data_IF_191736673226
#
_entry.id   IF_191736673226
#
_cell.length_a   1.000
_cell.length_b   1.000
_cell.length_c   1.000
_cell.angle_alpha   90.00
_cell.angle_beta   90.00
_cell.angle_gamma   90.00
#
_symmetry.space_group_name_H-M   'P 1'
#
loop_
_entity.id
_entity.type
_entity.pdbx_description
1 polymer ?
#
# COMPACT_ATOMS: atom_id res chain seq x y z
N UNK A 1 -4.52 -5.93 -12.68
CA UNK A 1 -5.29 -6.91 -12.08
C UNK A 1 -5.84 -6.84 -10.95
N UNK A 2 -5.30 -6.54 -9.92
CA UNK A 2 -5.86 -6.80 -8.26
C UNK A 2 -6.69 -5.63 -7.62
N UNK A 3 -5.79 -4.18 -8.03
CA UNK A 3 -6.92 -3.45 -8.13
C UNK A 3 -7.98 -3.17 -8.84
N UNK A 4 -8.07 -3.16 -10.17
CA UNK A 4 -8.78 -2.96 -11.41
C UNK A 4 -9.92 -4.05 -10.73
N UNK A 5 -9.63 -5.27 -10.15
CA UNK A 5 -11.19 -6.28 -10.10
C UNK A 5 -11.12 -5.91 -8.58
N UNK A 6 -10.33 -5.58 -7.35
CA UNK A 6 -11.43 -4.55 -6.78
C UNK A 6 -12.49 -3.50 -6.96
N UNK A 7 -11.74 -2.64 -7.49
CA UNK A 7 -12.79 -1.65 -8.40
C UNK A 7 -14.03 -1.87 -9.09
N UNK A 8 -13.65 -3.32 -9.84
CA UNK A 8 -15.23 -3.70 -10.60
C UNK A 8 -15.82 -4.27 -9.77
N UNK A 9 -15.93 -4.70 -8.41
CA UNK A 9 -17.08 -5.31 -7.69
C UNK A 9 -17.61 -4.46 -6.80
N UNK A 10 -16.91 -2.68 -6.55
CA UNK A 10 -17.83 -1.53 -6.49
C UNK A 10 -18.63 -0.93 -7.51
N UNK A 11 -17.88 -1.24 -9.13
CA UNK A 11 -18.01 -0.25 -9.92
C UNK A 11 -18.02 -1.45 -11.37
N UNK A 12 -19.10 -2.07 -11.67
CA UNK A 12 -18.57 -3.31 -12.46
C UNK A 12 -19.09 -2.66 -13.57
N UNK A 13 -19.41 -1.28 -14.26
CA UNK A 13 -19.26 -0.99 -15.68
C UNK A 13 -18.01 0.03 -15.61
N UNK A 14 -17.02 -0.50 -16.72
CA UNK A 14 -16.47 0.39 -17.32
C UNK A 14 -14.77 0.23 -17.15
N UNK A 15 -14.43 -1.25 -16.18
CA UNK A 15 -12.72 -1.73 -16.10
C UNK A 15 -12.75 -2.55 -17.19
N UNK A 16 -12.04 -2.92 -18.01
CA UNK A 16 -11.16 -3.49 -18.91
C UNK A 16 -9.58 -3.59 -17.96
N UNK A 17 -9.22 -4.63 -17.49
CA UNK A 17 -8.04 -4.93 -16.77
C UNK A 17 -6.68 -5.19 -18.01
N UNK A 18 -5.53 -4.94 -17.24
CA UNK A 18 -4.56 -5.45 -18.10
C UNK A 18 -4.34 -6.42 -16.99
N UNK A 19 -3.15 -7.74 -17.19
CA UNK A 19 -2.95 -8.64 -16.61
C UNK A 19 -0.87 -8.19 -15.85
N UNK A 20 -1.29 -6.80 -15.33
CA UNK A 20 0.20 -6.43 -14.46
C UNK A 20 -0.53 -6.56 -12.60
N UNK A 21 0.21 -6.60 -12.08
CA UNK A 21 0.23 -6.68 -10.64
C UNK A 21 0.95 -6.72 -9.91
N UNK A 22 1.53 -6.40 -8.40
CA UNK A 22 2.21 -6.32 -7.60
C UNK A 22 2.74 -7.24 -7.15
N UNK A 23 4.03 -7.49 -7.29
CA UNK A 23 5.07 -9.10 -6.99
C UNK A 23 5.33 -8.95 -5.38
N UNK A 24 4.89 -7.64 -4.74
CA UNK A 24 5.49 -7.17 -2.99
C UNK A 24 3.90 -7.69 -2.50
N UNK A 25 2.92 -7.20 -2.88
CA UNK A 25 1.47 -7.34 -2.48
C UNK A 25 0.87 -8.89 -2.70
N UNK A 26 1.43 -9.33 -3.80
CA UNK A 26 1.34 -10.52 -4.23
C UNK A 26 1.92 -11.95 -3.51
N UNK A 27 2.91 -11.61 -2.64
CA UNK A 27 3.64 -12.58 -1.97
C UNK A 27 2.41 -13.32 -0.67
N UNK A 28 1.87 -12.35 -0.29
CA UNK A 28 0.91 -12.70 0.65
C UNK A 28 -0.23 -14.06 0.84
N UNK A 29 0.05 -14.64 1.49
CA UNK A 29 -0.81 -15.80 1.38
C UNK A 29 -1.79 -16.36 2.10
N UNK A 30 -2.94 -16.89 2.09
CA UNK A 30 -3.82 -16.73 2.76
C UNK A 30 -3.45 -17.97 3.97
N UNK A 31 -2.53 -18.51 3.83
CA UNK A 31 -2.08 -19.47 5.20
C UNK A 31 -1.28 -18.58 6.17
N UNK A 32 -0.37 -17.58 5.88
CA UNK A 32 0.54 -16.17 6.79
C UNK A 32 -0.79 -15.27 7.34
N UNK A 33 -1.40 -15.90 6.47
CA UNK A 33 -2.62 -14.62 7.53
C UNK A 33 -3.45 -15.41 8.40
N UNK A 34 -4.05 -16.33 8.17
CA UNK A 34 -4.64 -17.38 9.01
C UNK A 34 -3.75 -17.75 10.17
N UNK A 35 -2.10 -17.98 10.19
CA UNK A 35 -1.30 -18.70 10.75
C UNK A 35 -1.53 -17.01 11.88
N UNK A 36 -1.35 -15.47 11.57
CA UNK A 36 -1.50 -14.15 12.22
C UNK A 36 -2.72 -14.35 13.01
N UNK A 37 -3.81 -14.00 12.43
CA UNK A 37 -5.27 -14.57 12.82
C UNK A 37 -4.95 -15.66 14.03
N UNK A 38 -4.61 -16.69 14.00
CA UNK A 38 -4.82 -17.83 15.18
C UNK A 38 -3.49 -16.70 16.69
N UNK A 39 -2.46 -16.28 16.24
CA UNK A 39 -1.76 -15.50 16.83
C UNK A 39 -1.96 -14.56 17.85
N UNK A 40 -3.21 -13.53 16.68
CA UNK A 40 -3.62 -12.44 17.14
C UNK A 40 -5.56 -12.60 17.27
N UNK A 41 -6.13 -13.35 17.77
CA UNK A 41 -7.49 -13.69 17.00
C UNK A 41 -8.30 -12.33 17.11
N UNK A 42 -8.37 -11.44 18.34
CA UNK A 42 -9.01 -10.23 18.16
C UNK A 42 -8.52 -8.95 17.30
N UNK A 43 -7.30 -9.35 16.40
CA UNK A 43 -6.52 -8.18 15.78
C UNK A 43 -7.46 -8.13 14.54
N UNK A 44 -7.73 -6.68 14.46
CA UNK A 44 -8.33 -6.85 12.71
C UNK A 44 -7.15 -6.79 11.99
N UNK A 45 -7.50 -7.42 10.36
CA UNK A 45 -6.70 -7.06 9.49
C UNK A 45 -6.36 -6.19 8.11
N UNK A 46 -5.72 -5.26 8.18
CA UNK A 46 -6.04 -4.32 6.92
C UNK A 46 -5.10 -4.56 6.31
N UNK A 47 -5.56 -4.10 5.10
CA UNK A 47 -4.51 -4.92 3.55
C UNK A 47 -4.99 -3.87 2.07
N UNK A 48 -3.67 -3.72 1.62
CA UNK A 48 -3.47 -2.95 0.66
C UNK A 48 -4.34 -3.17 -0.80
N UNK A 49 -5.46 -2.71 -1.82
CA UNK A 49 -6.05 -3.06 -2.71
C UNK A 49 -5.26 -3.80 -3.69
N UNK A 50 -3.89 -4.38 -3.71
CA UNK A 50 -2.86 -4.77 -4.40
C UNK A 50 -2.96 -6.15 -4.42
N UNK A 51 -3.28 -6.35 -3.05
CA UNK A 51 -3.32 -7.90 -2.72
C UNK A 51 -4.18 -8.64 -3.57
N UNK A 52 -3.70 -9.93 -3.70
CA UNK A 52 -4.80 -11.03 -4.06
C UNK A 52 -6.07 -10.86 -3.74
N UNK A 53 -7.28 -11.33 -4.64
CA UNK A 53 -8.60 -10.91 -4.19
C UNK A 53 -9.15 -11.79 -3.06
N UNK A 54 -8.22 -13.33 -3.03
CA UNK A 54 -8.46 -13.88 -1.99
C UNK A 54 -8.12 -13.54 -0.11
N UNK A 55 -7.08 -12.63 -0.65
CA UNK A 55 -6.58 -11.83 0.62
C UNK A 55 -7.66 -10.91 0.75
N UNK A 56 -8.41 -9.99 0.37
CA UNK A 56 -9.02 -8.87 -0.06
C UNK A 56 -9.95 -9.50 0.19
N UNK A 57 -10.83 -10.67 0.19
CA UNK A 57 -12.15 -10.91 0.94
C UNK A 57 -11.48 -11.33 2.46
N UNK A 58 -10.63 -11.79 2.73
CA UNK A 58 -10.21 -11.82 4.48
C UNK A 58 -10.41 -10.64 5.00
N UNK A 59 -10.25 -9.60 4.55
CA UNK A 59 -9.48 -8.73 5.18
C UNK A 59 -10.89 -8.02 5.73
N UNK A 60 -10.78 -7.11 7.11
CA UNK A 60 -11.74 -6.20 8.02
C UNK A 60 -11.47 -4.85 7.34
N UNK A 61 -10.63 -4.34 6.70
CA UNK A 61 -10.21 -3.07 6.11
C UNK A 61 -9.38 -3.17 4.65
N UNK A 62 -9.64 -2.82 3.74
CA UNK A 62 -9.11 -2.42 2.43
C UNK A 62 -8.94 -0.84 1.95
N UNK A 63 -7.46 -0.91 2.18
CA UNK A 63 -7.08 0.65 2.35
C UNK A 63 -5.53 1.14 1.42
N UNK A 64 -5.84 2.61 0.76
CA UNK A 64 -4.44 2.87 0.28
C UNK A 64 -3.79 3.08 1.52
N UNK A 65 -2.09 2.87 1.58
CA UNK A 65 -1.61 3.37 2.58
C UNK A 65 -1.89 4.74 3.09
N UNK A 66 -2.39 5.45 2.57
CA UNK A 66 -2.84 6.95 2.92
C UNK A 66 -4.46 6.76 3.81
N UNK A 67 -4.99 5.75 3.67
CA UNK A 67 -6.28 5.29 3.89
C UNK A 67 -6.08 4.40 5.24
N UNK A 68 -4.99 3.53 5.35
CA UNK A 68 -4.26 2.80 6.54
C UNK A 68 -3.74 3.74 7.50
N UNK A 69 -3.17 5.33 7.41
CA UNK A 69 -2.85 6.13 8.18
C UNK A 69 -4.36 6.59 8.55
N UNK A 70 -5.33 6.93 7.60
CA UNK A 70 -6.78 7.16 8.71
C UNK A 70 -7.36 6.10 9.22
N UNK A 71 -7.00 4.83 9.06
CA UNK A 71 -8.01 3.64 9.66
C UNK A 71 -7.25 3.59 11.08
N UNK A 72 -5.90 3.83 11.34
CA UNK A 72 -5.01 3.73 12.31
C UNK A 72 -5.63 4.63 13.22
N UNK A 73 -6.33 5.52 12.95
CA UNK A 73 -6.66 6.92 14.21
C UNK A 73 -8.31 6.40 14.89
N UNK A 74 -8.48 5.21 13.92
CA UNK A 74 -10.15 5.08 14.70
C UNK A 74 -9.97 3.54 15.77
N UNK A 75 -8.94 3.18 15.61
CA UNK A 75 -8.39 2.27 16.21
C UNK A 75 -8.67 2.83 17.86
N UNK A 76 -9.03 1.77 18.59
CA UNK A 76 -8.66 1.95 20.17
C UNK A 76 -7.32 2.25 20.95
N UNK A 77 -6.99 2.56 22.15
CA UNK A 77 -5.63 2.75 22.47
C UNK A 77 -5.03 1.40 22.54
N UNK A 78 -3.61 1.18 22.97
CA UNK A 78 -3.23 -0.01 23.07
C UNK A 78 -3.97 -1.43 22.04
N UNK A 79 -4.49 -1.59 21.07
CA UNK A 79 -4.78 -2.46 20.07
C UNK A 79 -3.80 -3.00 19.43
N UNK A 80 -4.36 -4.23 18.41
CA UNK A 80 -3.06 -5.08 17.81
C UNK A 80 -3.90 -4.69 16.78
N UNK A 81 -3.25 -4.63 15.46
CA UNK A 81 -3.50 -4.61 13.76
C UNK A 81 -2.56 -5.38 13.00
N UNK A 82 -3.03 -6.05 12.14
CA UNK A 82 -2.48 -6.85 11.41
C UNK A 82 -2.31 -5.92 10.02
N UNK A 83 -0.99 -5.84 8.96
CA UNK A 83 -1.41 -4.56 8.38
C UNK A 83 -0.63 -6.46 6.94
N UNK A 84 -1.58 -5.88 6.04
CA UNK A 84 -1.04 -6.64 4.77
C UNK A 84 -0.71 -5.47 3.79
N UNK A 85 0.58 -4.80 3.71
CA UNK A 85 0.90 -3.93 2.61
C UNK A 85 2.69 -4.07 3.00
N UNK A 86 3.45 -3.07 2.29
CA UNK A 86 5.07 -3.12 2.37
C UNK A 86 5.58 -3.23 3.76
N UNK A 87 6.52 -3.58 4.23
CA UNK A 87 6.98 -3.76 5.10
C UNK A 87 7.70 -2.61 5.75
N UNK A 88 7.60 -1.36 5.38
CA UNK A 88 8.36 -0.36 5.47
C UNK A 88 7.27 0.62 6.06
N UNK A 89 5.69 0.49 5.55
CA UNK A 89 4.61 1.34 6.30
C UNK A 89 5.06 1.28 7.78
N UNK A 90 5.18 -0.34 8.40
CA UNK A 90 4.75 -0.58 9.51
C UNK A 90 5.78 1.60 10.55
N UNK A 91 6.95 1.51 10.18
CA UNK A 91 7.76 2.50 10.50
C UNK A 91 6.79 4.00 10.28
N UNK A 92 6.26 3.98 9.18
CA UNK A 92 5.08 5.41 9.30
C UNK A 92 3.77 5.15 10.15
N UNK A 93 3.00 3.96 10.14
CA UNK A 93 2.15 3.82 11.34
C UNK A 93 2.04 4.20 12.78
N UNK A 94 3.86 3.20 13.24
CA UNK A 94 4.03 3.66 14.51
C UNK A 94 4.24 4.99 14.85
N UNK A 95 4.87 5.81 13.47
CA UNK A 95 4.88 7.27 13.80
C UNK A 95 3.99 8.45 14.21
N UNK A 96 3.08 7.71 13.35
CA UNK A 96 1.32 8.10 13.72
C UNK A 96 0.72 7.84 15.22
N UNK A 97 0.75 6.73 15.54
CA UNK A 97 0.15 5.83 16.68
C UNK A 97 0.86 4.76 17.72
N UNK A 98 1.96 5.27 18.18
CA UNK A 98 3.02 4.50 18.97
C UNK A 98 2.41 3.24 19.80
N UNK A 99 1.45 3.63 20.04
CA UNK A 99 0.62 2.40 21.28
C UNK A 99 -0.08 1.50 20.51
N UNK A 100 -0.27 1.17 19.36
CA UNK A 100 -1.06 0.68 18.76
C UNK A 100 0.70 -0.64 18.30
N UNK A 101 -0.04 -2.32 18.82
CA UNK A 101 1.03 -3.50 18.28
C UNK A 101 1.14 -3.47 16.95
N UNK A 102 1.83 -3.14 16.38
CA UNK A 102 1.85 -3.39 14.40
C UNK A 102 2.48 -5.16 13.84
N UNK A 103 1.59 -5.61 13.51
CA UNK A 103 2.12 -7.37 12.85
C UNK A 103 2.02 -6.71 11.55
N UNK A 104 2.95 -7.81 10.99
CA UNK A 104 3.01 -7.76 9.62
C UNK A 104 2.64 -8.98 9.19
N UNK A 105 0.96 -8.84 8.54
CA UNK A 105 0.70 -10.11 7.51
C UNK A 105 1.73 -10.95 7.16
N UNK A 106 2.63 -10.56 6.84
CA UNK A 106 4.01 -11.42 5.86
C UNK A 106 5.25 -10.33 5.78
N UNK A 107 6.39 -11.39 5.87
CA UNK A 107 7.78 -10.64 6.20
C UNK A 107 8.18 -10.86 4.88
N UNK A 108 7.78 -11.22 3.90
CA UNK A 108 7.94 -11.40 2.14
C UNK A 108 7.62 -10.07 1.43
N UNK A 109 6.84 -9.07 2.15
CA UNK A 109 6.60 -7.85 1.63
C UNK A 109 7.31 -6.65 1.33
N UNK A 110 8.72 -6.81 1.00
CA UNK A 110 9.55 -6.06 1.38
C UNK A 110 10.06 -5.57 -0.14
N UNK A 111 9.97 -4.09 -0.62
CA UNK A 111 9.84 -3.77 -2.18
C UNK A 111 11.34 -3.40 -2.31
N UNK A 112 11.89 -4.61 -3.09
CA UNK A 112 13.87 -4.32 -3.34
C UNK A 112 13.71 -2.82 -3.92
N UNK A 113 12.87 -2.32 -4.99
CA UNK A 113 13.13 -1.34 -5.36
C UNK A 113 13.21 0.25 -4.62
N UNK A 114 12.21 0.29 -3.92
CA UNK A 114 12.19 1.43 -2.60
C UNK A 114 13.25 1.38 -2.04
N UNK A 115 14.03 0.23 -1.46
CA UNK A 115 15.27 0.21 -0.64
C UNK A 115 16.11 0.31 -1.53
N UNK A 116 16.21 0.85 -2.53
CA UNK A 116 17.43 1.74 -3.72
C UNK A 116 17.96 2.91 -2.59
N UNK A 117 17.01 3.48 -2.61
CA UNK A 117 17.07 4.81 -1.75
C UNK A 117 17.88 4.64 -0.64
N UNK A 118 18.75 5.46 0.02
CA UNK A 118 19.77 5.15 0.95
C UNK A 118 19.85 6.52 1.60
N UNK A 119 20.05 6.84 2.78
CA UNK A 119 20.47 8.47 3.18
C UNK A 119 21.89 8.87 2.56
N UNK A 120 23.04 8.07 2.10
CA UNK A 120 24.14 8.29 1.36
C UNK A 120 23.20 8.92 -0.32
N UNK A 121 22.44 8.82 -0.75
CA UNK A 121 21.87 8.73 -1.94
C UNK A 121 21.16 9.78 -1.71
N UNK A 122 20.40 10.40 -0.72
CA UNK A 122 19.36 11.47 -0.55
C UNK A 122 20.57 12.50 -0.18
N UNK A 123 21.79 12.49 0.93
CA UNK A 123 22.88 13.52 0.94
C UNK A 123 23.59 14.40 -0.44
N UNK A 124 23.82 12.89 -0.83
CA UNK A 124 24.85 12.93 -2.38
C UNK A 124 23.60 13.59 -3.18
N UNK A 125 22.38 13.32 -3.46
CA UNK A 125 21.30 14.21 -4.43
C UNK A 125 21.23 15.57 -3.97
N UNK A 126 21.09 16.21 -2.87
CA UNK A 126 20.99 17.58 -2.23
C UNK A 126 22.24 18.36 -2.62
N UNK A 127 23.18 17.81 -2.47
CA UNK A 127 24.47 18.12 -2.33
C UNK A 127 25.16 18.69 -3.64
N UNK A 128 25.03 17.85 -4.81
CA UNK A 128 25.04 18.04 -6.26
C UNK A 128 23.48 18.20 -6.89
N UNK A 129 22.71 18.58 -6.19
CA UNK A 129 21.42 19.15 -7.11
C UNK A 129 21.09 17.73 -8.41
N UNK A 130 21.06 16.71 -7.82
CA UNK A 130 20.81 15.30 -9.04
C UNK A 130 19.75 14.32 -8.33
N UNK A 131 19.33 13.83 -8.94
CA UNK A 131 19.24 13.66 -10.67
C UNK A 131 18.07 14.36 -10.86
N UNK A 132 18.21 15.44 -11.86
CA UNK A 132 17.18 16.15 -12.65
C UNK A 132 16.03 14.83 -13.33
N UNK A 133 14.90 14.85 -13.19
CA UNK A 133 13.97 14.23 -13.72
C UNK A 133 13.34 14.83 -15.07
N UNK A 134 13.87 14.40 -16.30
CA UNK A 134 13.18 15.20 -17.28
C UNK A 134 11.65 13.47 -17.91
N UNK A 135 11.14 14.75 -18.32
CA UNK A 135 9.98 14.21 -19.56
C UNK A 135 9.83 14.64 -20.46
N UNK A 136 9.84 13.82 -21.70
CA UNK A 136 9.44 14.44 -22.69
C UNK A 136 8.20 15.06 -22.97
N UNK A 137 7.99 16.33 -23.34
CA UNK A 137 6.91 17.78 -23.01
C UNK A 137 5.47 17.17 -23.71
N UNK A 138 5.33 16.53 -24.89
CA UNK A 138 4.32 15.72 -24.69
C UNK A 138 3.86 14.79 -23.93
N UNK A 139 4.62 14.03 -23.59
CA UNK A 139 4.15 12.92 -22.85
C UNK A 139 3.61 13.58 -21.23
N UNK A 140 4.44 14.80 -21.00
CA UNK A 140 4.17 15.24 -19.59
C UNK A 140 2.68 16.23 -20.08
N UNK A 141 2.37 16.60 -21.29
CA UNK A 141 1.39 17.37 -21.45
C UNK A 141 -0.04 16.40 -21.28
N UNK A 142 0.07 15.06 -21.83
CA UNK A 142 -1.18 14.44 -22.17
C UNK A 142 -0.77 13.58 -20.55
N UNK A 143 0.17 13.22 -19.86
CA UNK A 143 0.19 12.92 -18.52
C UNK A 143 -0.59 13.92 -17.35
N UNK A 144 -0.43 15.00 -17.16
CA UNK A 144 -0.94 16.24 -16.98
C UNK A 144 -2.66 16.45 -16.97
N UNK A 145 -3.23 16.05 -17.96
CA UNK A 145 -3.94 16.43 -18.41
C UNK A 145 -5.03 15.12 -17.30
N UNK A 146 -4.51 13.82 -17.32
CA UNK A 146 -5.29 13.07 -16.96
C UNK A 146 -5.04 12.74 -14.89
N UNK A 147 -4.13 13.32 -14.75
CA UNK A 147 -3.57 13.88 -13.33
C UNK A 147 -4.44 14.58 -12.44
N UNK A 148 -4.98 15.95 -13.65
CA UNK A 148 -5.87 17.08 -13.45
C UNK A 148 -6.91 16.78 -13.00
N UNK A 149 -7.51 15.67 -13.64
CA UNK A 149 -8.99 15.40 -13.73
C UNK A 149 -8.89 14.07 -12.92
N UNK A 150 -7.99 13.72 -12.23
CA UNK A 150 -8.18 12.33 -11.09
C UNK A 150 -8.25 13.60 -9.52
N UNK A 151 -7.24 15.18 -9.77
CA UNK A 151 -7.33 15.86 -8.85
C UNK A 151 -8.73 16.33 -8.57
N UNK A 152 -9.29 16.80 -9.82
CA UNK A 152 -10.80 17.36 -9.61
C UNK A 152 -11.84 16.74 -9.83
N UNK A 153 -11.76 15.63 -9.25
CA UNK A 153 -12.90 14.36 -8.83
C UNK A 153 -13.59 15.17 -7.06
N UNK A 154 -13.95 15.17 -6.80
CA UNK A 154 -14.67 14.93 -5.57
C UNK A 154 -14.83 14.20 -4.53
#
# INVERSE_FOLDING_TARGET
MNLGAWVTRHRPDNVILWPGYCPVHHRMSLSQINAKRREYPNAPFMVHPEAPMEILLSADAVESTGGMVSYVKTLPENSTLIVGTEAGMISRLIMERPDIHYVLASHDTVCANMKLTRLVHVRDALKNMQYEIHVPEETARRARRSIERMLATP
#
